data_IF_252501369036
#
_entry.id   IF_252501369036
#
_cell.length_a   1.000
_cell.length_b   1.000
_cell.length_c   1.000
_cell.angle_alpha   90.00
_cell.angle_beta   90.00
_cell.angle_gamma   90.00
#
_symmetry.space_group_name_H-M   'P 1'
#
loop_
_entity.id
_entity.type
_entity.pdbx_description
1 polymer ?
#
# COMPACT_ATOMS: atom_id res chain seq x y z
N UNK A 1 3.55 5.57 -15.92
CA UNK A 1 4.22 5.37 -14.71
C UNK A 1 4.15 4.19 -15.15
N UNK A 2 5.62 4.14 -14.07
CA UNK A 2 6.17 2.10 -14.11
C UNK A 2 5.55 2.23 -12.43
N UNK A 3 4.56 2.18 -11.91
CA UNK A 3 4.29 1.81 -10.48
C UNK A 3 4.26 0.20 -10.81
N UNK A 4 4.64 -0.30 -9.35
CA UNK A 4 4.91 -1.47 -9.39
C UNK A 4 3.19 -2.17 -9.09
N UNK A 5 2.51 -2.97 -9.42
CA UNK A 5 1.03 -3.95 -8.84
C UNK A 5 1.23 -4.64 -7.55
N UNK A 6 1.08 -4.46 -6.39
CA UNK A 6 0.57 -5.37 -5.42
C UNK A 6 0.11 -6.51 -5.70
N UNK A 7 0.45 -7.88 -5.44
CA UNK A 7 -0.56 -8.99 -5.31
C UNK A 7 -0.96 -8.84 -4.17
N UNK A 8 -1.96 -9.09 -3.87
CA UNK A 8 -2.85 -9.17 -2.48
C UNK A 8 -2.79 -11.01 -2.47
N UNK A 9 -2.39 -10.87 -1.16
CA UNK A 9 -2.30 -12.59 -0.43
C UNK A 9 -3.19 -12.67 -0.03
N UNK A 10 -4.41 -13.37 -0.06
CA UNK A 10 -5.37 -14.10 0.61
C UNK A 10 -5.62 -14.90 1.89
N UNK A 11 -5.91 -14.60 2.86
CA UNK A 11 -5.77 -15.49 3.69
C UNK A 11 -7.26 -16.93 4.05
N UNK A 12 -6.54 -17.62 4.40
CA UNK A 12 -7.33 -18.75 4.36
C UNK A 12 -8.04 -19.03 5.94
N UNK A 13 -9.16 -19.19 6.83
CA UNK A 13 -8.85 -19.41 8.22
C UNK A 13 -8.19 -20.72 8.53
N UNK A 14 -7.39 -20.86 9.58
CA UNK A 14 -6.89 -21.39 10.38
C UNK A 14 -5.62 -22.11 8.74
N UNK A 15 -5.30 -21.85 7.67
CA UNK A 15 -3.86 -22.50 7.05
C UNK A 15 -2.98 -21.07 7.01
N UNK A 16 -2.02 -21.28 7.16
CA UNK A 16 -0.77 -20.58 7.39
C UNK A 16 -0.36 -20.58 5.71
N UNK A 17 0.11 -19.32 5.08
CA UNK A 17 -0.01 -18.59 3.92
C UNK A 17 2.02 -18.19 3.74
N UNK A 18 2.27 -18.45 2.20
CA UNK A 18 3.19 -17.57 2.23
C UNK A 18 3.06 -16.04 1.57
N UNK A 19 4.15 -15.42 1.86
CA UNK A 19 4.04 -13.97 1.77
C UNK A 19 4.96 -13.12 0.80
N UNK A 20 5.14 -12.52 -0.07
CA UNK A 20 6.61 -11.26 -0.33
C UNK A 20 5.66 -10.18 0.03
N UNK A 21 7.30 -9.23 0.53
CA UNK A 21 7.05 -8.08 0.39
C UNK A 21 6.87 -7.51 -1.12
N UNK A 22 6.05 -6.60 -1.73
CA UNK A 22 7.13 -5.96 -3.20
C UNK A 22 7.23 -4.61 -2.97
N UNK A 23 8.64 -4.46 -3.41
CA UNK A 23 9.63 -3.45 -3.40
C UNK A 23 9.21 -2.36 -4.51
N UNK A 24 9.00 -0.60 -3.92
CA UNK A 24 8.98 -0.29 -5.69
C UNK A 24 10.19 0.06 -6.41
N UNK A 25 9.84 0.20 -7.89
CA UNK A 25 10.26 -0.04 -8.93
C UNK A 25 11.20 1.35 -8.67
N UNK A 26 10.59 2.85 -8.16
CA UNK A 26 10.75 3.68 -8.42
C UNK A 26 10.31 4.88 -7.13
N UNK A 27 10.74 5.75 -6.79
CA UNK A 27 10.19 6.39 -5.82
C UNK A 27 9.36 7.58 -6.60
N UNK A 28 9.46 7.79 -7.99
CA UNK A 28 8.42 8.81 -8.43
C UNK A 28 6.94 8.22 -8.88
N UNK A 29 6.89 7.09 -9.35
CA UNK A 29 5.90 6.45 -9.47
C UNK A 29 4.84 5.24 -8.43
N UNK A 30 5.73 4.68 -7.71
CA UNK A 30 5.82 3.79 -6.54
C UNK A 30 4.77 2.76 -6.48
N UNK A 31 3.99 2.27 -5.76
CA UNK A 31 2.99 1.40 -5.86
C UNK A 31 1.45 1.35 -6.39
N UNK A 32 0.94 0.52 -7.06
CA UNK A 32 -0.74 0.00 -7.25
C UNK A 32 -1.00 -0.66 -6.27
N UNK A 33 -2.48 -0.06 -5.40
CA UNK A 33 -2.32 -0.70 -4.06
C UNK A 33 -4.04 -1.52 -4.83
N UNK A 34 -4.31 -2.73 -5.23
CA UNK A 34 -5.51 -2.84 -5.44
C UNK A 34 -6.41 -3.69 -4.18
N UNK A 35 -7.30 -2.74 -4.13
CA UNK A 35 -8.65 -2.67 -2.95
C UNK A 35 -9.90 -3.37 -3.61
N UNK A 36 -9.88 -4.53 -3.91
CA UNK A 36 -11.48 -5.21 -4.61
C UNK A 36 -11.87 -6.12 -3.61
N UNK A 37 -11.52 -5.73 -2.49
CA UNK A 37 -11.94 -6.69 -1.25
C UNK A 37 -12.82 -5.40 -0.49
N UNK A 38 -13.98 -5.87 0.45
CA UNK A 38 -14.38 -4.97 1.34
C UNK A 38 -12.86 -4.18 2.00
N UNK A 39 -12.99 -2.89 2.72
CA UNK A 39 -11.75 -2.42 3.26
C UNK A 39 -11.50 -2.58 4.58
N UNK A 40 -12.05 -3.60 5.64
CA UNK A 40 -12.43 -3.79 6.89
C UNK A 40 -11.79 -5.83 6.60
N UNK A 41 -11.45 -6.03 5.61
CA UNK A 41 -11.12 -7.33 5.20
C UNK A 41 -9.65 -7.06 4.90
N UNK A 42 -9.49 -5.60 4.13
CA UNK A 42 -8.00 -5.08 3.45
C UNK A 42 -6.85 -4.94 5.07
N UNK A 43 -5.85 -5.24 4.88
CA UNK A 43 -4.54 -4.69 5.18
C UNK A 43 -3.41 -4.59 4.64
N UNK A 44 -3.27 -3.51 4.90
CA UNK A 44 -1.61 -2.98 4.40
C UNK A 44 -0.71 -3.05 5.16
N UNK A 45 0.75 -3.72 4.61
CA UNK A 45 1.43 -4.07 5.14
C UNK A 45 2.99 -3.22 4.47
N UNK A 46 3.56 -2.49 5.77
CA UNK A 46 4.30 -1.69 5.02
C UNK A 46 5.90 -2.14 5.60
N UNK A 47 6.97 -2.28 5.19
CA UNK A 47 8.29 -2.58 5.67
C UNK A 47 8.98 -1.48 5.51
N UNK A 48 9.78 -1.10 6.48
CA UNK A 48 11.25 -0.61 5.59
C UNK A 48 12.57 -1.41 6.03
N UNK A 49 13.16 -1.91 4.80
CA UNK A 49 14.69 -2.59 4.89
C UNK A 49 15.85 -1.27 5.08
N UNK A 50 15.60 -0.59 5.47
CA UNK A 50 16.78 0.56 5.86
C UNK A 50 17.00 0.43 7.51
N UNK A 51 18.28 0.26 7.35
CA UNK A 51 19.23 -0.24 9.24
C UNK A 51 18.99 0.98 9.68
N UNK A 52 18.84 2.33 9.25
CA UNK A 52 19.73 3.77 10.15
C UNK A 52 18.48 4.85 10.05
N UNK A 53 17.36 4.78 9.02
CA UNK A 53 16.96 6.12 9.73
C UNK A 53 15.04 5.71 8.50
N UNK A 54 14.20 6.30 9.90
CA UNK A 54 13.14 6.20 9.49
C UNK A 54 12.50 6.72 8.13
N UNK A 55 11.36 6.21 7.32
CA UNK A 55 11.00 5.76 5.76
C UNK A 55 9.98 6.41 5.78
N UNK A 56 8.87 7.01 4.53
CA UNK A 56 7.74 7.46 4.42
C UNK A 56 7.42 6.41 3.37
N UNK A 57 6.16 6.62 3.48
CA UNK A 57 5.11 5.80 2.31
C UNK A 57 3.83 7.06 2.51
N UNK A 58 3.37 7.26 1.41
CA UNK A 58 2.64 8.41 1.29
C UNK A 58 1.37 8.27 0.65
N UNK A 59 0.56 7.44 0.95
CA UNK A 59 -0.97 7.32 0.14
C UNK A 59 -1.32 8.27 -0.77
N UNK A 60 -1.47 8.43 -1.74
CA UNK A 60 -2.28 9.50 -2.50
C UNK A 60 -3.62 9.77 -2.47
N UNK A 61 -4.07 10.79 -2.25
CA UNK A 61 -5.70 11.08 -1.91
C UNK A 61 -5.82 10.83 -3.54
N UNK A 62 -7.47 10.18 -3.23
CA UNK A 62 -8.68 10.10 -4.14
C UNK A 62 -8.82 10.79 -5.10
N UNK A 63 -9.16 10.52 -5.96
CA UNK A 63 -9.56 11.74 -7.07
C UNK A 63 -11.03 11.89 -7.46
N UNK A 64 -12.14 10.69 -6.35
CA UNK A 64 -13.38 10.80 -5.80
C UNK A 64 -13.69 12.11 -4.99
N UNK A 65 -15.46 11.67 -5.16
CA UNK A 65 -16.14 12.88 -4.22
C UNK A 65 -16.05 13.01 -2.79
N UNK A 66 -15.12 11.68 -2.20
CA UNK A 66 -14.90 11.54 -0.85
C UNK A 66 -13.13 11.50 -0.52
N UNK A 67 -12.70 11.85 -1.35
CA UNK A 67 -11.40 11.92 -1.68
C UNK A 67 -10.79 13.16 -1.02
N UNK A 68 -9.77 12.51 0.18
CA UNK A 68 -9.12 13.39 1.22
C UNK A 68 -7.77 13.92 1.06
N UNK A 69 -7.04 14.50 2.03
CA UNK A 69 -5.69 14.67 1.75
C UNK A 69 -4.81 13.32 1.62
N UNK A 70 -3.34 13.68 1.30
CA UNK A 70 -3.01 12.79 1.75
C UNK A 70 -1.95 12.10 2.63
N UNK A 71 -2.02 10.75 2.82
CA UNK A 71 -2.13 10.52 4.05
C UNK A 71 -0.37 9.73 4.28
N UNK A 72 0.75 10.20 5.13
CA UNK A 72 2.23 10.41 5.08
C UNK A 72 2.01 9.65 6.33
N UNK A 73 3.06 8.46 6.04
CA UNK A 73 3.07 7.08 6.80
C UNK A 73 4.44 7.16 7.31
N UNK A 74 4.96 6.94 8.30
CA UNK A 74 6.50 7.07 8.90
C UNK A 74 6.63 5.63 9.19
N UNK A 75 7.56 4.66 8.71
CA UNK A 75 8.04 3.21 8.83
C UNK A 75 9.65 3.71 9.69
N UNK A 76 9.60 3.30 10.77
CA UNK A 76 10.91 3.30 11.50
C UNK A 76 12.05 2.01 10.62
N UNK A 77 13.55 2.70 11.10
CA UNK A 77 14.50 1.70 10.23
C UNK A 77 14.31 0.12 10.81
N UNK A 78 14.18 -0.84 9.59
CA UNK A 78 13.78 -2.06 9.75
C UNK A 78 12.44 -2.24 10.84
N UNK A 79 11.46 -1.57 11.24
CA UNK A 79 10.75 -2.30 11.07
C UNK A 79 8.89 -2.44 10.19
N UNK A 80 7.94 -2.90 10.69
CA UNK A 80 6.53 -3.03 9.88
C UNK A 80 5.74 -2.31 10.39
N UNK A 81 5.11 -1.76 9.57
CA UNK A 81 3.87 -1.10 10.21
C UNK A 81 3.08 -1.86 9.71
N UNK A 82 1.30 -1.86 10.31
CA UNK A 82 0.48 -2.76 9.34
C UNK A 82 -0.80 -1.22 9.55
N UNK A 83 -1.63 -0.87 8.23
CA UNK A 83 -3.04 0.11 8.10
C UNK A 83 -3.88 -0.94 7.55
N UNK A 84 -5.18 -0.37 7.84
CA UNK A 84 -7.00 -1.08 7.27
C UNK A 84 -6.84 0.56 6.46
N UNK A 85 -7.11 0.49 4.99
CA UNK A 85 -7.11 1.84 4.40
C UNK A 85 -8.56 1.88 3.85
N UNK A 86 -9.30 2.93 4.24
CA UNK A 86 -10.52 3.32 3.68
C UNK A 86 -10.75 3.55 2.14
N UNK A 87 -10.91 2.62 1.31
CA UNK A 87 -10.80 2.88 -0.30
C UNK A 87 -11.75 4.42 -0.63
N UNK A 88 -12.77 4.44 0.27
CA UNK A 88 -13.78 5.31 -0.66
C UNK A 88 -12.55 7.54 -0.38
N UNK A 89 -11.31 6.96 0.96
CA UNK A 89 -10.83 8.40 0.32
C UNK A 89 -9.23 8.67 -0.22
N UNK A 90 -8.67 7.23 -0.63
CA UNK A 90 -7.75 7.08 -1.32
C UNK A 90 -7.71 6.13 -2.80
N UNK A 91 -8.80 5.84 -3.39
CA UNK A 91 -9.19 5.29 -4.62
C UNK A 91 -9.08 6.27 -5.76
N UNK A 92 -8.53 6.13 -6.45
CA UNK A 92 -8.44 6.68 -7.57
C UNK A 92 -10.00 5.92 -8.71
N UNK A 93 -11.26 7.08 -8.78
CA UNK A 93 -11.88 6.78 -9.37
C UNK A 93 -11.58 7.15 -11.44
N UNK A 94 -10.89 8.15 -11.41
CA UNK A 94 -10.54 8.19 -12.99
C UNK A 94 -8.94 8.69 -13.18
N UNK A 95 -8.56 8.06 -14.65
CA UNK A 95 -6.81 8.41 -14.85
C UNK A 95 -6.28 7.43 -14.66
N UNK A 96 -4.99 7.27 -14.41
CA UNK A 96 -4.31 6.50 -13.95
C UNK A 96 -3.93 5.78 -12.62
N UNK A 97 -4.13 4.59 -12.61
CA UNK A 97 -4.47 3.79 -11.22
C UNK A 97 -5.93 3.86 -11.00
N UNK A 98 -6.94 4.23 -11.14
CA UNK A 98 -8.29 3.88 -12.13
C UNK A 98 -8.57 2.42 -11.12
N UNK A 99 -9.91 2.60 -10.23
CA UNK A 99 -9.55 1.81 -9.34
C UNK A 99 -9.17 1.17 -8.50
N UNK A 100 -7.90 1.72 -8.26
CA UNK A 100 -6.86 1.53 -7.30
C UNK A 100 -6.49 2.62 -6.28
N UNK A 101 -5.66 2.50 -5.29
CA UNK A 101 -4.74 3.27 -4.22
C UNK A 101 -3.37 3.62 -4.63
N UNK A 102 -2.94 4.62 -5.15
CA UNK A 102 -1.79 5.36 -5.37
C UNK A 102 -0.68 5.27 -4.36
N UNK A 103 0.72 4.61 -4.04
CA UNK A 103 1.28 5.21 -2.69
C UNK A 103 2.40 5.46 -2.96
N UNK A 104 3.45 6.01 -3.00
CA UNK A 104 4.37 6.61 -3.05
C UNK A 104 5.19 6.86 -2.33
N UNK A 105 6.78 5.67 -2.34
CA UNK A 105 7.33 5.85 -1.50
C UNK A 105 8.91 6.69 -1.25
N UNK A 106 9.08 6.85 0.25
CA UNK A 106 10.43 7.92 -0.23
C UNK A 106 11.88 7.39 -0.86
N UNK A 107 11.53 5.62 -0.40
CA UNK A 107 12.44 5.24 -0.98
C UNK A 107 12.15 3.44 -1.72
N UNK A 108 12.91 2.96 -2.83
CA UNK A 108 12.64 1.63 -2.86
C UNK A 108 12.89 0.40 -1.87
N UNK A 109 13.51 1.36 -1.03
CA UNK A 109 13.72 0.01 -0.04
C UNK A 109 12.36 -0.13 1.42
N UNK A 110 11.69 0.83 0.76
CA UNK A 110 10.13 1.01 1.42
C UNK A 110 9.15 -0.26 0.43
N UNK A 111 9.02 -1.43 1.10
CA UNK A 111 8.45 -2.53 0.91
C UNK A 111 6.89 -2.60 1.21
N UNK A 112 5.71 -2.89 0.10
CA UNK A 112 4.56 -3.43 0.79
C UNK A 112 3.73 -4.27 0.47
N UNK A 113 2.87 -4.89 1.30
CA UNK A 113 2.06 -6.36 1.00
C UNK A 113 0.48 -6.06 1.61
N UNK A 114 -0.56 -6.43 0.42
CA UNK A 114 -1.70 -6.00 0.78
C UNK A 114 -2.22 -7.45 1.27
N UNK A 115 -2.92 -7.72 2.24
CA UNK A 115 -3.31 -9.26 2.45
C UNK A 115 -5.44 -8.47 2.88
N UNK A 116 -5.46 -9.86 2.82
CA UNK A 116 -7.17 -10.00 2.21
C UNK A 116 -7.18 -10.86 3.12
N UNK A 117 -8.22 -10.74 3.97
CA UNK A 117 -8.80 -11.95 5.35
C UNK A 117 -10.43 -12.29 4.55
N UNK A 118 -10.25 -13.77 4.58
CA UNK A 118 -11.14 -14.35 4.24
C UNK A 118 -12.48 -14.79 5.20
#
# INVERSE_FOLDING_TARGET
MAAVTIVPVKLTRNVASEYTYTAASSTTDGFIIPFAVKDDKAMLLITSTEAADAKTLTLKAGNGFQGGNDLVITVAAGATMAITVDSGFFKQVSGEGKDNIIAIPSTVKVTCMLVHVG
#
